data_IF_169027461053
#
_entry.id   IF_169027461053
#
_cell.length_a   1.000
_cell.length_b   1.000
_cell.length_c   1.000
_cell.angle_alpha   90.00
_cell.angle_beta   90.00
_cell.angle_gamma   90.00
#
_symmetry.space_group_name_H-M   'P 1'
#
loop_
_entity.id
_entity.type
_entity.pdbx_description
1 polymer ?
#
# COMPACT_ATOMS: atom_id res chain seq x y z
N UNK A 1 -13.29 5.16 17.94
CA UNK A 1 -13.14 3.85 16.89
C UNK A 1 -11.97 2.84 16.83
N UNK A 2 -11.93 1.50 16.96
CA UNK A 2 -10.86 0.91 17.27
C UNK A 2 -10.30 1.00 15.42
N UNK A 3 -9.16 1.17 15.99
CA UNK A 3 -8.38 1.35 15.14
C UNK A 3 -7.15 -0.11 14.95
N UNK A 4 -7.34 -0.61 15.86
CA UNK A 4 -5.96 -1.88 15.87
C UNK A 4 -6.47 -2.46 14.46
N UNK A 5 -7.51 -2.69 14.17
CA UNK A 5 -7.61 -3.93 12.79
C UNK A 5 -7.24 -3.05 11.79
N UNK A 6 -7.00 -1.84 11.39
CA UNK A 6 -6.29 -0.68 10.08
C UNK A 6 -4.47 -1.12 10.54
N UNK A 7 -4.41 -0.79 11.83
CA UNK A 7 -2.88 -1.03 11.74
C UNK A 7 -2.16 -2.21 11.73
N UNK A 8 -3.58 -3.41 12.37
CA UNK A 8 -2.48 -4.94 11.90
C UNK A 8 -2.62 -4.77 9.83
N UNK A 9 -3.60 -4.35 9.27
CA UNK A 9 -3.51 -4.14 7.77
C UNK A 9 -2.35 -3.23 7.56
N UNK A 10 -1.94 -2.41 7.93
CA UNK A 10 -0.88 -1.70 7.82
C UNK A 10 0.26 -2.62 7.90
N UNK A 11 0.52 -3.55 8.97
CA UNK A 11 1.21 -4.18 9.37
C UNK A 11 1.45 -5.48 8.17
N UNK A 12 0.20 -6.18 7.77
CA UNK A 12 0.62 -7.00 7.11
C UNK A 12 0.84 -6.17 5.34
N UNK A 13 0.62 -5.38 4.90
CA UNK A 13 1.27 -4.56 3.98
C UNK A 13 3.09 -4.30 3.71
N UNK A 14 2.78 -3.94 4.88
CA UNK A 14 4.33 -3.87 5.40
C UNK A 14 5.28 -5.26 4.91
N UNK A 15 4.77 -6.44 5.72
CA UNK A 15 5.08 -7.60 5.61
C UNK A 15 5.22 -8.10 4.10
N UNK A 16 4.44 -8.00 3.48
CA UNK A 16 4.87 -8.24 1.90
C UNK A 16 5.50 -7.31 1.25
N UNK A 17 5.62 -5.89 1.62
CA UNK A 17 6.82 -4.97 1.36
C UNK A 17 7.96 -5.47 1.45
N UNK A 18 8.20 -6.26 2.88
CA UNK A 18 9.70 -6.84 3.07
C UNK A 18 10.08 -7.87 2.41
N UNK A 19 9.05 -8.91 2.11
CA UNK A 19 9.11 -10.35 1.33
C UNK A 19 9.20 -10.15 0.16
N UNK A 20 8.77 -8.78 -0.59
CA UNK A 20 9.27 -8.83 -1.95
C UNK A 20 10.39 -8.35 -1.91
N UNK A 21 11.05 -6.93 -1.11
CA UNK A 21 12.58 -7.13 -1.02
C UNK A 21 13.59 -7.91 -0.99
N UNK A 22 13.14 -8.80 -0.07
CA UNK A 22 13.45 -10.02 0.44
C UNK A 22 13.99 -10.79 -0.42
N UNK A 23 12.98 -11.23 -1.85
CA UNK A 23 12.95 -11.86 -2.72
C UNK A 23 13.79 -11.18 -3.59
N UNK A 24 13.54 -9.89 -3.81
CA UNK A 24 14.16 -9.07 -4.94
C UNK A 24 16.41 -9.13 -4.70
N UNK A 25 16.39 -9.21 -3.09
CA UNK A 25 17.87 -9.25 -2.48
C UNK A 25 18.36 -10.65 -3.06
N UNK A 26 17.91 -12.37 -3.24
CA UNK A 26 18.23 -13.43 -3.64
C UNK A 26 18.39 -13.41 -5.17
N UNK A 27 17.38 -12.26 -5.99
CA UNK A 27 18.11 -12.33 -7.59
C UNK A 27 16.17 -11.97 -8.31
N UNK A 28 16.51 -11.05 -8.98
CA UNK A 28 14.49 -10.61 -9.21
C UNK A 28 14.48 -11.61 -10.70
N UNK A 29 15.10 -11.96 -11.53
CA UNK A 29 15.09 -13.25 -12.97
C UNK A 29 14.90 -14.52 -11.85
N UNK A 30 15.94 -14.83 -10.98
CA UNK A 30 15.83 -16.19 -10.47
C UNK A 30 14.30 -16.66 -9.69
N UNK A 31 14.13 -15.52 -8.99
CA UNK A 31 12.84 -15.17 -8.16
C UNK A 31 11.28 -14.75 -8.57
N UNK A 32 11.67 -14.66 -10.20
CA UNK A 32 10.53 -14.28 -10.93
C UNK A 32 9.18 -14.89 -10.63
N UNK A 33 9.33 -15.85 -10.37
CA UNK A 33 8.05 -16.67 -10.16
C UNK A 33 7.51 -16.22 -8.91
N UNK A 34 8.28 -16.09 -7.43
CA UNK A 34 7.98 -15.76 -6.28
C UNK A 34 7.43 -14.71 -6.12
N UNK A 35 8.56 -13.78 -7.00
CA UNK A 35 8.01 -12.41 -6.98
C UNK A 35 6.61 -12.22 -7.84
N UNK A 36 6.38 -12.36 -8.43
CA UNK A 36 5.14 -11.91 -9.36
C UNK A 36 3.97 -12.58 -8.13
N UNK A 37 3.93 -14.13 -7.40
CA UNK A 37 3.24 -14.30 -6.90
C UNK A 37 2.95 -13.00 -5.39
N UNK A 38 4.14 -12.90 -4.75
CA UNK A 38 3.98 -11.75 -3.69
C UNK A 38 3.06 -10.34 -4.06
N UNK A 39 3.63 -9.97 -5.45
CA UNK A 39 2.90 -8.68 -6.10
C UNK A 39 1.52 -9.29 -5.99
N UNK A 40 0.98 -10.17 -6.55
CA UNK A 40 0.03 -10.67 -6.46
C UNK A 40 -0.98 -10.68 -4.97
N UNK A 41 -0.37 -11.05 -3.91
CA UNK A 41 -0.50 -11.44 -2.91
C UNK A 41 -1.24 -10.07 -1.98
N UNK A 42 0.03 -9.24 -2.35
CA UNK A 42 0.11 -8.08 -1.92
C UNK A 42 -1.07 -6.72 -2.19
N UNK A 43 -1.36 -7.23 -3.64
CA UNK A 43 -2.65 -6.10 -4.54
C UNK A 43 -3.71 -6.47 -3.62
N UNK A 44 -4.12 -7.94 -3.06
CA UNK A 44 -5.06 -8.40 -2.61
C UNK A 44 -5.18 -7.69 -1.29
N UNK A 45 -4.38 -7.44 -0.62
CA UNK A 45 -4.65 -6.94 0.66
C UNK A 45 -5.07 -5.58 0.51
N UNK A 46 -3.34 -4.62 -0.40
CA UNK A 46 -3.84 -3.37 -0.63
C UNK A 46 -5.62 -2.88 -0.58
N UNK A 47 -6.23 -3.69 -1.35
CA UNK A 47 -7.08 -3.56 -1.86
C UNK A 47 -8.13 -3.51 -1.09
N UNK A 48 -7.91 -4.52 -0.14
CA UNK A 48 -9.15 -4.97 0.86
C UNK A 48 -9.10 -3.74 1.95
N UNK A 49 -7.76 -3.34 2.57
CA UNK A 49 -7.24 -2.21 2.99
C UNK A 49 -8.14 -0.95 2.93
N UNK A 50 -7.33 -0.36 1.52
CA UNK A 50 -8.51 1.12 0.83
C UNK A 50 -10.14 0.59 0.99
N UNK A 51 -10.53 -0.42 0.88
CA UNK A 51 -12.11 -0.72 0.34
C UNK A 51 -12.70 -0.36 2.12
N UNK A 52 -11.87 -0.63 2.72
CA UNK A 52 -12.48 -0.45 4.28
C UNK A 52 -12.69 1.07 4.99
N UNK A 53 -11.36 1.79 4.42
CA UNK A 53 -11.29 2.59 4.66
C UNK A 53 -11.99 3.89 3.97
N UNK A 54 -11.73 3.71 2.70
CA UNK A 54 -12.83 4.39 1.62
C UNK A 54 -14.24 4.63 2.42
N UNK A 55 -14.53 3.19 2.70
CA UNK A 55 -16.32 3.16 3.13
C UNK A 55 -16.92 3.56 4.17
N UNK A 56 -15.62 3.84 5.08
CA UNK A 56 -15.65 3.77 6.27
C UNK A 56 -15.23 4.95 7.27
N UNK A 57 -13.94 4.59 7.37
CA UNK A 57 -13.34 5.86 7.94
C UNK A 57 -12.78 6.56 7.43
N UNK A 58 -12.78 7.52 6.58
CA UNK A 58 -12.79 8.54 5.78
C UNK A 58 -13.69 9.13 6.11
N UNK A 59 -15.43 9.03 5.58
CA UNK A 59 -16.33 9.25 5.55
C UNK A 59 -16.73 9.88 7.09
N UNK A 60 -16.43 8.65 8.20
CA UNK A 60 -16.78 9.31 9.66
C UNK A 60 -16.02 10.40 9.76
N UNK A 61 -14.96 10.30 9.56
CA UNK A 61 -13.70 11.38 9.84
C UNK A 61 -13.86 13.09 9.45
N UNK A 62 -14.59 12.76 8.10
CA UNK A 62 -15.25 13.95 7.55
C UNK A 62 -16.56 14.56 8.22
N UNK A 63 -17.08 13.85 8.81
CA UNK A 63 -17.91 14.43 9.54
C UNK A 63 -17.51 14.89 10.99
N UNK A 64 -16.51 14.77 11.67
CA UNK A 64 -15.93 15.35 12.47
C UNK A 64 -15.54 16.59 12.59
N UNK A 65 -14.64 17.43 13.82
CA UNK A 65 -14.04 18.56 13.26
C UNK A 65 -13.83 19.32 12.14
N UNK A 66 -13.92 20.26 11.55
CA UNK A 66 -13.26 20.92 10.11
C UNK A 66 -11.77 20.51 10.26
N UNK A 67 -10.95 20.24 10.87
CA UNK A 67 -9.52 20.06 10.86
C UNK A 67 -9.25 18.28 10.65
N UNK A 68 -10.25 17.55 11.15
CA UNK A 68 -10.32 16.31 10.92
C UNK A 68 -10.31 15.82 10.03
N UNK A 69 -11.86 16.80 9.77
CA UNK A 69 -12.64 16.36 7.93
C UNK A 69 -11.30 16.89 6.71
N UNK A 70 -10.57 17.76 6.92
CA UNK A 70 -9.71 18.44 6.12
C UNK A 70 -8.22 17.04 5.75
N UNK A 71 -7.99 16.29 7.26
CA UNK A 71 -6.99 15.69 6.76
C UNK A 71 -7.82 14.30 6.07
N UNK A 72 -9.06 13.40 6.70
CA UNK A 72 -9.12 12.81 5.82
C UNK A 72 -9.91 13.10 4.65
N UNK A 73 -10.03 13.98 4.27
CA UNK A 73 -9.83 14.08 2.48
C UNK A 73 -8.96 13.85 1.92
N UNK A 74 -7.40 14.70 2.34
CA UNK A 74 -6.53 14.48 1.96
C UNK A 74 -5.84 13.03 1.85
N UNK A 75 -5.79 12.34 3.00
CA UNK A 75 -5.33 11.01 3.17
C UNK A 75 -6.56 10.23 1.87
N UNK A 76 -7.48 10.43 1.97
CA UNK A 76 -8.44 9.61 0.97
C UNK A 76 -7.76 10.06 -0.49
N UNK A 77 -7.71 10.96 -1.14
CA UNK A 77 -7.04 11.63 -2.65
C UNK A 77 -5.83 11.17 -2.64
N UNK A 78 -4.71 10.77 -1.56
CA UNK A 78 -3.78 10.57 -2.07
C UNK A 78 -3.74 8.96 -1.78
N UNK A 79 -4.52 8.42 -0.99
CA UNK A 79 -4.95 6.95 -1.54
C UNK A 79 -4.82 6.30 -2.54
N UNK A 80 -6.29 7.03 -3.22
CA UNK A 80 -6.62 6.98 -4.69
C UNK A 80 -5.48 6.60 -5.53
N UNK A 81 -4.23 7.68 -5.50
CA UNK A 81 -3.53 8.16 -6.88
C UNK A 81 -2.55 6.83 -6.56
N UNK A 82 -2.49 6.52 -4.94
CA UNK A 82 -1.16 5.40 -4.32
C UNK A 82 -1.98 4.31 -5.15
N UNK A 83 -2.98 3.90 -5.23
CA UNK A 83 -3.81 2.79 -5.13
C UNK A 83 -3.64 2.66 -6.89
N UNK A 84 -4.16 3.52 -7.63
CA UNK A 84 -4.34 3.51 -8.97
C UNK A 84 -2.74 3.39 -9.51
N UNK A 85 -1.84 3.82 -9.04
CA UNK A 85 -0.08 3.52 -9.62
C UNK A 85 0.60 2.58 -8.86
N UNK A 86 -0.33 1.59 -7.91
CA UNK A 86 0.06 0.26 -7.42
C UNK A 86 -0.74 -0.58 -8.21
N UNK A 87 -2.07 -0.46 -9.00
CA UNK A 87 -2.58 -1.26 -9.70
C UNK A 87 -2.24 -1.08 -11.35
N UNK A 88 -1.44 -0.16 -11.57
CA UNK A 88 -0.10 -0.90 -12.70
C UNK A 88 0.02 -1.29 -12.59
N UNK A 89 1.44 -1.18 -11.54
CA UNK A 89 2.71 -1.82 -11.57
C UNK A 89 2.00 -3.31 -11.29
N UNK A 90 1.05 -3.80 -10.28
CA UNK A 90 0.78 -5.30 -9.89
C UNK A 90 0.09 -5.58 -11.50
N UNK A 91 -0.53 -5.09 -12.72
CA UNK A 91 -0.79 -5.38 -13.59
C UNK A 91 0.24 -5.83 -14.87
N UNK A 92 1.30 -4.59 -14.67
CA UNK A 92 2.67 -4.85 -15.23
C UNK A 92 3.04 -6.23 -15.00
N UNK A 93 3.47 -6.30 -13.07
CA UNK A 93 4.21 -7.31 -12.67
C UNK A 93 4.01 -8.69 -12.11
N UNK A 94 2.90 -8.89 -12.18
CA UNK A 94 2.00 -10.32 -12.18
C UNK A 94 2.25 -11.47 -12.95
N UNK A 95 3.30 -11.41 -14.08
CA UNK A 95 4.18 -12.20 -14.61
C UNK A 95 4.82 -12.61 -14.28
N UNK A 96 5.41 -13.62 -13.94
CA UNK A 96 7.10 -14.58 -13.85
C UNK A 96 8.11 -13.93 -15.48
N UNK A 97 7.55 -14.42 -16.43
CA UNK A 97 8.55 -14.52 -17.41
C UNK A 97 8.64 -13.03 -18.11
N UNK A 98 7.88 -12.11 -17.83
CA UNK A 98 8.19 -10.58 -17.82
C UNK A 98 9.28 -9.92 -16.78
N UNK A 99 9.09 -10.36 -15.44
CA UNK A 99 9.48 -9.87 -14.41
C UNK A 99 11.64 -10.75 -14.95
N UNK A 100 11.43 -11.75 -14.95
CA UNK A 100 12.80 -12.32 -15.58
C UNK A 100 12.99 -11.99 -16.59
N UNK A 101 12.50 -11.66 -17.87
CA UNK A 101 12.73 -10.80 -18.94
C UNK A 101 13.51 -8.87 -18.98
N UNK A 102 12.75 -8.55 -17.57
CA UNK A 102 13.43 -7.44 -17.56
C UNK A 102 13.69 -6.95 -16.18
N UNK A 103 14.18 -7.69 -15.66
CA UNK A 103 14.28 -7.26 -14.10
C UNK A 103 15.01 -5.96 -13.33
N UNK A 104 15.34 -5.13 -14.36
CA UNK A 104 16.17 -4.11 -13.94
C UNK A 104 14.75 -2.68 -14.17
N UNK A 105 13.79 -2.76 -15.19
CA UNK A 105 12.71 -2.22 -15.10
C UNK A 105 11.87 -2.25 -14.00
N UNK A 106 11.87 -3.91 -13.48
CA UNK A 106 10.92 -4.67 -12.29
C UNK A 106 11.36 -3.60 -11.34
N UNK A 107 12.78 -3.47 -11.06
CA UNK A 107 13.54 -2.75 -9.81
C UNK A 107 12.89 -1.36 -9.95
N UNK A 108 13.20 -0.82 -10.94
CA UNK A 108 13.13 0.51 -10.48
C UNK A 108 11.41 0.77 -10.46
N UNK A 109 10.59 0.09 -11.06
CA UNK A 109 9.02 0.73 -10.56
C UNK A 109 9.20 0.13 -9.56
N UNK A 110 8.82 -0.80 -9.12
CA UNK A 110 9.13 -1.58 -7.56
C UNK A 110 9.44 -0.29 -6.43
N UNK A 111 10.47 0.18 -6.78
CA UNK A 111 11.45 1.34 -5.54
C UNK A 111 10.40 2.63 -5.75
N UNK A 112 9.64 2.86 -6.82
CA UNK A 112 9.20 3.85 -7.16
C UNK A 112 8.24 3.76 -6.16
N UNK A 113 7.28 3.07 -6.52
CA UNK A 113 5.43 2.56 -6.34
C UNK A 113 5.59 1.91 -4.46
N UNK A 114 6.61 1.62 -4.51
CA UNK A 114 6.64 0.99 -2.51
C UNK A 114 7.43 1.94 -1.86
N UNK A 115 7.99 2.80 -2.37
CA UNK A 115 8.71 4.12 -1.88
C UNK A 115 7.18 4.65 -1.21
N UNK A 116 6.12 5.03 -2.42
CA UNK A 116 5.16 5.73 -2.28
C UNK A 116 4.01 5.54 -0.79
N UNK A 117 4.01 4.14 -0.86
CA UNK A 117 2.85 3.21 -0.53
C UNK A 117 3.72 3.18 1.19
N UNK A 118 5.03 3.13 1.38
CA UNK A 118 5.55 2.91 2.42
C UNK A 118 5.62 4.17 3.38
N UNK A 119 5.94 5.32 2.63
CA UNK A 119 6.00 6.54 3.32
C UNK A 119 4.50 6.79 3.77
N UNK A 120 3.46 6.73 3.15
CA UNK A 120 2.21 7.16 2.88
C UNK A 120 1.33 6.60 4.19
N UNK A 121 1.38 5.38 4.29
CA UNK A 121 1.36 3.97 5.54
C UNK A 121 2.34 4.99 7.07
N UNK A 122 3.66 5.22 6.65
CA UNK A 122 4.02 5.81 8.01
C UNK A 122 3.35 7.04 8.14
N UNK A 123 3.35 8.29 7.30
CA UNK A 123 2.45 9.53 7.75
C UNK A 123 1.27 8.87 8.14
N UNK A 124 0.60 8.10 8.26
CA UNK A 124 -1.17 7.94 8.26
C UNK A 124 -1.19 7.16 10.24
N UNK A 125 -0.09 6.06 10.01
CA UNK A 125 0.15 5.58 11.58
C UNK A 125 0.65 6.56 12.40
N UNK A 126 1.37 7.14 11.92
CA UNK A 126 2.12 8.47 13.22
C UNK A 126 1.06 9.96 13.05
N UNK A 127 0.70 10.20 12.27
CA UNK A 127 -0.03 11.64 12.01
C UNK A 127 -1.35 11.52 11.97
N UNK A 128 -2.41 10.78 11.21
CA UNK A 128 -4.11 10.66 11.10
C UNK A 128 -4.07 10.02 12.43
N UNK A 129 -3.98 8.76 12.67
CA UNK A 129 -4.76 7.63 13.66
C UNK A 129 -4.39 8.65 14.83
N UNK A 130 -3.75 9.48 15.16
CA UNK A 130 -3.84 9.70 16.82
C UNK A 130 -4.30 10.81 16.45
N UNK A 131 -5.14 11.30 15.61
CA UNK A 131 -6.32 12.72 15.81
C UNK A 131 -7.35 11.96 15.17
N UNK A 132 -7.49 10.66 14.68
CA UNK A 132 -8.93 9.79 14.78
C UNK A 132 -9.00 9.73 16.56
N UNK A 133 -8.14 8.89 17.01
CA UNK A 133 -8.08 8.41 18.49
C UNK A 133 -8.55 9.88 19.91
N UNK A 134 -8.13 10.79 19.56
CA UNK A 134 -8.37 11.76 20.28
C UNK A 134 -9.61 12.76 20.26
N UNK A 135 -10.14 12.45 19.15
CA UNK A 135 -11.75 12.58 18.43
C UNK A 135 -12.99 12.48 18.77
#
# INVERSE_FOLDING_TARGET
>A
MNLDKYRREHADIIGHVQQLKALCTQGIAEEAASIAREVIAMSSVIKLHLSVEDRYLYPAMQQASPALAAKARHYQEEMQDISAQYAHFSRQWNDAQRIAEQPELFRADANRVLKLLFDRIGRENRDFYPMVEAA
#
